data_IF_743923997228
#
_entry.id   IF_743923997228
#
_cell.length_a   1.000
_cell.length_b   1.000
_cell.length_c   1.000
_cell.angle_alpha   90.00
_cell.angle_beta   90.00
_cell.angle_gamma   90.00
#
_symmetry.space_group_name_H-M   'P 1'
#
loop_
_entity.id
_entity.type
_entity.pdbx_description
1 polymer ?
#
# COMPACT_ATOMS: atom_id res chain seq x y z
N UNK A 1 -11.82 9.89 17.08
CA UNK A 1 -11.66 10.13 15.72
C UNK A 1 -9.81 10.03 15.85
N UNK A 2 -9.17 9.29 15.78
CA UNK A 2 -7.90 9.28 15.66
C UNK A 2 -7.17 9.37 14.31
N UNK A 3 -6.61 10.09 14.08
CA UNK A 3 -6.30 10.64 12.71
C UNK A 3 -5.09 9.38 12.55
N UNK A 4 -5.21 8.51 11.72
CA UNK A 4 -4.39 7.76 11.29
C UNK A 4 -2.76 9.22 10.55
N UNK A 5 -1.84 8.84 11.21
CA UNK A 5 -0.19 9.66 11.32
C UNK A 5 -0.18 9.77 9.86
N UNK A 6 -0.15 11.26 9.24
CA UNK A 6 -0.14 11.42 7.57
C UNK A 6 1.72 11.12 7.59
N UNK A 7 1.74 9.94 6.60
CA UNK A 7 3.72 9.72 6.46
C UNK A 7 3.88 11.23 5.43
N UNK A 8 5.15 11.82 6.36
CA UNK A 8 5.57 13.39 5.38
C UNK A 8 6.17 12.72 3.90
N UNK A 9 5.29 11.87 3.20
CA UNK A 9 6.10 11.77 1.84
C UNK A 9 4.39 12.33 1.18
N UNK A 10 4.90 13.41 0.20
CA UNK A 10 3.85 13.95 -0.42
C UNK A 10 3.11 12.88 -1.72
N UNK A 11 2.01 12.97 -0.93
CA UNK A 11 1.15 11.46 -1.33
C UNK A 11 0.09 12.47 -2.95
N UNK A 12 0.73 12.14 -4.19
CA UNK A 12 -0.52 12.46 -4.91
C UNK A 12 -1.75 11.59 -4.90
N UNK A 13 -2.01 10.73 -4.17
CA UNK A 13 -3.00 9.52 -3.78
C UNK A 13 -2.48 8.91 -2.71
N UNK A 14 -3.70 7.91 -1.85
CA UNK A 14 -3.10 7.35 -1.09
C UNK A 14 -4.25 6.65 -0.57
N UNK A 15 -4.63 5.35 -0.76
CA UNK A 15 -5.48 4.61 -0.18
C UNK A 15 -5.10 2.90 1.12
N UNK A 16 -6.25 3.78 2.19
CA UNK A 16 -5.49 2.19 2.96
C UNK A 16 -6.58 1.61 2.86
N UNK A 17 -5.92 -0.19 2.37
CA UNK A 17 -6.77 -0.61 1.83
C UNK A 17 -7.40 -1.80 3.28
N UNK A 18 -6.42 -1.65 3.97
CA UNK A 18 -6.98 -2.18 5.30
C UNK A 18 -6.25 -1.55 6.21
N UNK A 19 -6.95 -1.26 7.72
CA UNK A 19 -5.90 -1.56 8.80
C UNK A 19 -6.89 -2.24 10.10
N UNK A 20 -5.68 -2.47 11.29
CA UNK A 20 -6.60 -3.23 12.87
C UNK A 20 -7.42 -1.70 13.26
N UNK A 21 -8.25 -2.26 13.97
CA UNK A 21 -9.36 -1.38 14.44
C UNK A 21 -8.14 -0.89 15.73
N UNK A 22 -8.18 0.47 15.90
CA UNK A 22 -7.77 0.50 17.05
C UNK A 22 -8.17 0.56 18.55
N UNK A 23 -9.48 0.46 18.78
CA UNK A 23 -10.37 -0.08 19.28
C UNK A 23 -10.30 -1.33 20.13
N UNK A 24 -10.15 -2.72 19.12
CA UNK A 24 -9.77 -3.72 19.23
C UNK A 24 -8.19 -4.04 19.77
N UNK A 25 -7.54 -3.02 19.63
CA UNK A 25 -5.71 -3.22 19.89
C UNK A 25 -5.32 -1.76 19.88
N UNK A 26 -5.98 -1.26 21.34
CA UNK A 26 -5.36 0.22 21.90
C UNK A 26 -4.14 0.37 22.06
N UNK A 27 -2.93 -0.26 22.34
CA UNK A 27 -1.97 -0.61 22.62
C UNK A 27 -1.18 -1.78 21.79
N UNK A 28 -1.67 -2.67 20.68
CA UNK A 28 -0.66 -3.27 19.92
C UNK A 28 0.10 -2.32 18.90
N UNK A 29 0.58 -2.85 18.04
CA UNK A 29 0.99 -2.39 16.79
C UNK A 29 0.07 -2.67 15.64
N UNK A 30 0.50 -1.04 15.57
CA UNK A 30 -0.77 -0.86 14.14
C UNK A 30 -0.12 -1.70 12.89
N UNK A 31 -1.10 -2.56 12.88
CA UNK A 31 -1.15 -3.29 11.25
C UNK A 31 -1.92 -2.42 9.99
N UNK A 32 -1.10 -2.28 9.16
CA UNK A 32 -1.85 -1.78 7.97
C UNK A 32 -1.48 -2.18 6.62
N UNK A 33 -2.28 -1.96 5.63
CA UNK A 33 -2.50 -2.43 4.23
C UNK A 33 -2.33 -0.82 3.10
N UNK A 34 -1.58 -0.58 2.63
CA UNK A 34 -1.93 0.40 1.88
C UNK A 34 -0.93 0.87 0.04
N UNK A 35 -1.60 1.43 -0.28
CA UNK A 35 -1.25 2.04 -1.75
C UNK A 35 -1.30 3.59 -1.63
N UNK A 36 0.01 3.89 -2.40
CA UNK A 36 0.07 5.45 -2.42
C UNK A 36 0.77 5.56 -3.83
N UNK A 37 0.42 6.82 -4.28
CA UNK A 37 1.52 7.33 -5.22
C UNK A 37 1.83 8.31 -4.80
N UNK A 38 3.11 8.89 -4.76
CA UNK A 38 4.04 10.15 -4.51
C UNK A 38 4.75 10.30 -5.78
N UNK A 39 4.96 11.80 -5.69
CA UNK A 39 5.76 12.42 -6.48
C UNK A 39 7.29 12.69 -6.19
N UNK A 40 8.09 11.96 -6.88
CA UNK A 40 9.77 11.81 -6.69
C UNK A 40 10.72 12.81 -7.75
N UNK A 41 11.71 12.95 -7.44
CA UNK A 41 12.46 14.05 -8.20
C UNK A 41 12.93 13.75 -9.37
N UNK A 42 11.95 12.49 -10.07
CA UNK A 42 12.50 12.09 -11.60
C UNK A 42 11.47 11.13 -12.29
N UNK A 43 10.07 11.72 -11.21
CA UNK A 43 8.56 11.29 -11.86
C UNK A 43 7.83 10.66 -10.85
N UNK A 44 6.77 9.70 -10.96
CA UNK A 44 5.79 9.12 -10.42
C UNK A 44 6.44 7.69 -9.33
N UNK A 45 5.86 7.59 -8.37
CA UNK A 45 6.33 6.11 -8.08
C UNK A 45 4.70 5.47 -7.15
N UNK A 46 4.51 4.24 -7.57
CA UNK A 46 3.17 3.33 -6.85
C UNK A 46 3.97 2.58 -6.00
N UNK A 47 3.58 2.90 -4.81
CA UNK A 47 3.78 2.15 -3.59
C UNK A 47 2.88 1.48 -3.03
N UNK A 48 3.50 0.04 -2.55
CA UNK A 48 2.49 -0.99 -1.62
C UNK A 48 2.78 -1.34 -0.27
N UNK A 49 2.88 -0.57 0.61
CA UNK A 49 2.70 -0.63 2.23
C UNK A 49 2.37 -1.74 2.54
N UNK A 50 3.18 -2.89 2.87
CA UNK A 50 2.81 -4.36 3.90
C UNK A 50 3.40 -4.11 5.43
N UNK A 51 2.46 -4.19 6.37
CA UNK A 51 2.24 -4.29 7.56
C UNK A 51 1.43 -5.08 8.05
N UNK A 52 1.32 -6.47 7.87
CA UNK A 52 0.58 -7.67 8.83
C UNK A 52 0.81 -8.45 10.37
N UNK A 53 -0.14 -8.65 10.81
CA UNK A 53 0.67 -9.14 11.86
C UNK A 53 1.12 -10.47 11.29
N UNK A 54 2.34 -11.01 12.40
CA UNK A 54 2.66 -12.27 12.08
C UNK A 54 2.00 -13.24 11.57
N UNK A 55 0.57 -13.67 12.55
CA UNK A 55 -0.42 -14.46 12.22
C UNK A 55 -1.46 -14.29 11.64
N UNK A 56 -1.59 -13.37 10.82
CA UNK A 56 -2.43 -12.91 10.28
C UNK A 56 -2.58 -13.83 9.11
N UNK A 57 -3.75 -14.37 8.41
CA UNK A 57 -3.90 -15.36 7.47
C UNK A 57 -3.73 -15.04 6.35
N UNK A 58 -3.96 -13.85 6.11
CA UNK A 58 -3.40 -12.93 4.66
C UNK A 58 -1.70 -12.91 4.40
N UNK A 59 -1.02 -13.13 5.35
CA UNK A 59 0.44 -12.99 5.78
C UNK A 59 1.52 -14.27 5.14
N UNK A 60 0.61 -14.82 4.25
CA UNK A 60 1.11 -16.69 3.58
C UNK A 60 2.74 -15.91 2.30
N UNK A 61 3.14 -15.75 2.46
CA UNK A 61 4.81 -15.95 1.75
C UNK A 61 5.16 -14.42 1.49
N UNK A 62 5.25 -13.40 1.95
CA UNK A 62 5.69 -12.35 1.43
C UNK A 62 5.88 -11.64 2.51
N UNK A 63 6.72 -10.75 3.02
CA UNK A 63 7.61 -10.50 4.29
C UNK A 63 6.27 -8.79 4.59
N UNK A 64 6.59 -8.36 5.29
CA UNK A 64 6.18 -6.55 5.44
C UNK A 64 7.74 -5.94 5.43
N UNK A 65 6.57 -5.28 4.29
CA UNK A 65 7.84 -3.84 3.88
C UNK A 65 7.76 -2.90 2.71
N UNK A 66 7.90 -2.13 2.57
CA UNK A 66 7.63 -1.31 1.17
C UNK A 66 8.15 -1.61 0.12
N UNK A 67 6.75 -1.66 -1.10
CA UNK A 67 7.43 -2.26 -1.99
C UNK A 67 6.87 -1.13 -3.17
N UNK A 68 7.94 -0.95 -3.94
CA UNK A 68 7.72 -0.49 -5.60
C UNK A 68 7.30 -1.13 -6.48
N UNK A 69 6.03 -1.42 -6.08
CA UNK A 69 5.20 -1.90 -7.70
C UNK A 69 5.40 -1.35 -8.91
N UNK A 70 5.65 0.22 -9.35
CA UNK A 70 6.08 0.72 -10.46
C UNK A 70 6.48 2.68 -10.68
N UNK A 71 7.17 2.56 -11.42
CA UNK A 71 7.98 3.70 -11.48
C UNK A 71 7.25 4.33 -12.80
N UNK A 72 7.17 5.54 -12.96
CA UNK A 72 6.45 6.48 -14.41
C UNK A 72 7.24 7.44 -14.04
N UNK A 73 7.62 7.69 -15.67
CA UNK A 73 7.66 9.17 -15.84
C UNK A 73 7.42 10.64 -15.73
N UNK A 74 8.23 11.67 -15.42
CA UNK A 74 7.76 12.84 -15.06
C UNK A 74 5.92 13.55 -15.25
N UNK A 75 5.96 13.03 -16.62
CA UNK A 75 4.69 13.46 -18.29
C UNK A 75 3.35 12.22 -17.67
N UNK A 76 3.49 11.43 -17.11
CA UNK A 76 2.90 10.57 -16.89
C UNK A 76 2.07 10.51 -15.89
N UNK A 77 1.84 11.20 -14.44
CA UNK A 77 0.79 12.21 -13.29
C UNK A 77 -0.01 11.05 -13.47
N UNK A 78 -1.11 11.25 -14.13
CA UNK A 78 -2.24 10.60 -14.47
C UNK A 78 -2.39 8.98 -14.76
N UNK A 79 -1.78 8.79 -15.45
CA UNK A 79 -1.26 7.15 -15.38
C UNK A 79 -0.56 6.63 -14.03
N UNK A 80 -0.27 6.98 -13.80
CA UNK A 80 0.85 6.34 -12.11
C UNK A 80 -0.38 6.84 -10.41
N UNK A 81 -1.39 7.97 -11.16
CA UNK A 81 -2.52 7.59 -10.35
C UNK A 81 -3.47 6.62 -10.34
N UNK A 82 -3.79 6.60 -12.06
CA UNK A 82 -4.67 6.04 -12.41
C UNK A 82 -4.35 4.12 -11.91
N UNK A 83 -2.83 3.71 -12.08
CA UNK A 83 -2.66 2.71 -11.62
C UNK A 83 -2.60 2.14 -10.63
N UNK A 84 -2.34 3.35 -9.20
CA UNK A 84 -2.56 3.22 -7.63
C UNK A 84 -4.39 2.57 -7.75
N UNK A 85 -4.99 3.35 -8.27
CA UNK A 85 -6.53 3.29 -8.18
C UNK A 85 -7.03 1.96 -8.11
N UNK A 86 -6.67 1.45 -9.52
CA UNK A 86 -7.38 0.44 -10.13
C UNK A 86 -6.42 -0.74 -9.27
N UNK A 87 -5.21 -0.96 -8.58
CA UNK A 87 -4.87 -1.94 -7.66
C UNK A 87 -5.84 -1.60 -7.00
N UNK A 88 -5.58 -0.84 -5.79
CA UNK A 88 -6.13 -0.86 -4.97
C UNK A 88 -8.08 -0.95 -4.91
N UNK A 89 -8.54 -0.99 -6.00
CA UNK A 89 -9.63 -1.50 -6.36
C UNK A 89 -9.77 -2.91 -7.22
N UNK A 90 -8.90 -3.19 -7.23
CA UNK A 90 -9.26 -4.37 -8.12
C UNK A 90 -9.75 -5.87 -8.09
N UNK A 91 -10.60 -5.72 -6.55
CA UNK A 91 -11.42 -6.43 -5.96
C UNK A 91 -12.46 -5.57 -5.01
N UNK A 92 -13.78 -7.01 -4.71
CA UNK A 92 -14.26 -6.11 -3.88
C UNK A 92 -14.27 -6.65 -2.12
N UNK A 93 -13.59 -7.57 -2.40
CA UNK A 93 -12.84 -8.17 -1.14
C UNK A 93 -11.35 -7.82 -0.63
N UNK A 94 -11.47 -7.57 0.40
CA UNK A 94 -10.08 -6.57 1.10
C UNK A 94 -8.93 -7.85 0.82
N UNK A 95 -8.96 -9.00 1.23
CA UNK A 95 -8.47 -10.27 1.14
C UNK A 95 -7.50 -10.82 -0.38
N UNK A 96 -8.54 -10.19 -1.39
CA UNK A 96 -8.61 -10.39 -2.58
C UNK A 96 -7.77 -9.58 -3.16
N UNK A 97 -7.75 -8.35 -2.71
CA UNK A 97 -6.75 -7.37 -2.59
C UNK A 97 -5.43 -7.06 -2.67
N UNK A 98 -5.13 -7.75 -1.38
CA UNK A 98 -4.11 -7.83 -0.43
C UNK A 98 -3.33 -9.07 -1.41
N UNK A 99 -4.06 -10.23 -1.63
CA UNK A 99 -3.31 -11.47 -2.46
C UNK A 99 -2.95 -11.05 -4.31
N UNK A 100 -3.50 -10.01 -4.81
CA UNK A 100 -3.06 -9.46 -5.95
C UNK A 100 -2.11 -8.28 -5.58
N UNK A 101 -1.72 -7.76 -4.22
CA UNK A 101 -1.00 -6.83 -4.28
C UNK A 101 0.25 -7.90 -3.99
N UNK A 102 0.17 -8.80 -3.39
CA UNK A 102 1.21 -10.00 -2.51
C UNK A 102 1.59 -10.44 -3.83
N UNK A 103 0.79 -10.51 -4.89
CA UNK A 103 1.96 -11.39 -6.25
C UNK A 103 2.62 -9.86 -7.15
N UNK A 104 1.91 -8.89 -7.22
CA UNK A 104 3.10 -7.86 -7.68
C UNK A 104 4.07 -7.78 -6.98
N UNK A 105 4.13 -7.50 -4.91
CA UNK A 105 5.08 -7.09 -4.26
C UNK A 105 6.12 -8.42 -4.77
N UNK A 106 6.27 -9.68 -5.06
CA UNK A 106 7.33 -10.80 -5.46
C UNK A 106 8.14 -10.25 -6.62
N UNK A 107 7.22 -9.39 -7.58
CA UNK A 107 8.16 -8.97 -8.53
C UNK A 107 8.75 -7.26 -8.31
N UNK A 108 8.67 -6.75 -7.28
CA UNK A 108 8.53 -5.50 -7.31
C UNK A 108 10.26 -5.22 -6.09
N UNK A 109 10.59 -4.13 -6.19
CA UNK A 109 11.47 -3.72 -5.44
C UNK A 109 11.29 -3.63 -3.92
N UNK A 110 11.92 -4.07 -3.18
CA UNK A 110 11.96 -3.94 -1.63
C UNK A 110 12.51 -2.75 -1.17
N UNK A 111 11.75 -2.82 -0.35
CA UNK A 111 12.91 -1.59 0.79
C UNK A 111 12.48 -1.16 1.99
#
# INVERSE_FOLDING_TARGET
MHSIPESKKNHLWRKVVWFTDPDEHPLGPFHSVEVYCSEESNGYAVWYVRKLAKDDPRGAGIENADYLLKYFAKTARDAAIEHAVLIAHSDASLDKVIENLDRLAVAAQKV
#
